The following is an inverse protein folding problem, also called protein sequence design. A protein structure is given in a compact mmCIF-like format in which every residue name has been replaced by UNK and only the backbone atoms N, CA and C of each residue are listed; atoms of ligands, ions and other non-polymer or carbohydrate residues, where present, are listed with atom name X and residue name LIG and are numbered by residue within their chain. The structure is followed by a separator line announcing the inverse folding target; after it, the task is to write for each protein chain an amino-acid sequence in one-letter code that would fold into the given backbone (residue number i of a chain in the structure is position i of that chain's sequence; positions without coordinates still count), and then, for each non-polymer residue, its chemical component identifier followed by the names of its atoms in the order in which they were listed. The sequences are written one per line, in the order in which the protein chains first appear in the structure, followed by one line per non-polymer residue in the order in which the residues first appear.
data_IF_532860851452
#
_entry.id   IF_532860851452
#
_cell.length_a   1.000
_cell.length_b   1.000
_cell.length_c   1.000
_cell.angle_alpha   90.00
_cell.angle_beta   90.00
_cell.angle_gamma   90.00
#
_symmetry.space_group_name_H-M   'P 1'
#
loop_
_entity.id
_entity.type
_entity.pdbx_description
1 polymer ?
#
# COMPACT_ATOMS: atom_id res chain seq x y z
N UNK A 1 5.48 -18.93 23.18
CA UNK A 1 6.73 -18.60 22.32
C UNK A 1 6.07 -17.54 21.82
N UNK A 2 6.92 -16.07 22.06
CA UNK A 2 6.31 -14.43 22.02
C UNK A 2 7.12 -14.96 20.58
N UNK A 3 7.04 -14.71 19.54
CA UNK A 3 8.19 -14.55 18.23
C UNK A 3 8.32 -12.84 17.92
N UNK A 4 9.14 -12.38 18.56
CA UNK A 4 9.58 -11.29 18.07
C UNK A 4 9.10 -10.54 16.50
N UNK A 5 8.06 -10.14 16.23
CA UNK A 5 7.10 -9.51 14.89
C UNK A 5 8.06 -8.83 14.43
N UNK A 6 9.35 -8.14 14.41
CA UNK A 6 9.71 -6.51 13.73
C UNK A 6 11.67 -6.72 13.86
N UNK A 7 11.80 -7.10 13.74
CA UNK A 7 13.03 -7.13 13.58
C UNK A 7 14.21 -6.72 12.80
N UNK A 8 13.46 -6.42 11.37
CA UNK A 8 13.94 -5.84 10.23
C UNK A 8 13.15 -4.70 9.52
N UNK A 9 12.49 -4.07 10.33
CA UNK A 9 12.19 -2.63 10.08
C UNK A 9 12.80 -1.59 10.45
N UNK A 10 13.61 -1.10 10.67
CA UNK A 10 14.76 0.26 11.19
C UNK A 10 13.20 0.88 12.01
N UNK A 11 13.59 0.57 13.20
CA UNK A 11 13.07 1.22 14.27
C UNK A 11 12.67 2.45 13.94
N UNK A 12 11.07 2.76 13.53
CA UNK A 12 10.61 4.02 13.09
C UNK A 12 11.24 4.87 14.35
N UNK A 13 12.19 6.10 13.85
CA UNK A 13 12.64 6.89 15.03
C UNK A 13 11.47 8.39 14.94
N UNK A 14 11.42 8.18 16.34
CA UNK A 14 9.83 9.54 16.24
C UNK A 14 10.10 10.82 15.33
N UNK A 15 11.28 10.81 15.49
CA UNK A 15 12.12 12.17 14.78
C UNK A 15 11.64 11.97 12.55
N UNK A 16 11.50 11.15 12.34
CA UNK A 16 11.34 10.64 10.74
C UNK A 16 10.18 11.92 10.28
N UNK A 17 10.63 12.73 9.84
CA UNK A 17 9.53 13.74 9.06
C UNK A 17 10.17 13.54 7.87
N UNK A 18 8.66 13.43 7.13
CA UNK A 18 8.63 13.55 5.77
C UNK A 18 8.48 15.21 5.51
N UNK A 19 9.37 15.83 4.59
CA UNK A 19 9.46 17.45 4.13
C UNK A 19 8.99 17.26 3.04
N UNK A 20 8.36 17.72 2.67
CA UNK A 20 7.65 18.13 0.52
C UNK A 20 7.42 19.86 0.83
N UNK A 21 8.46 20.16 -0.35
CA UNK A 21 8.31 21.91 -1.02
C UNK A 21 7.19 21.76 -1.07
N UNK A 22 6.57 22.86 -0.85
CA UNK A 22 5.42 23.14 -1.42
C UNK A 22 5.39 24.61 -1.49
N UNK A 23 4.74 25.31 -3.18
CA UNK A 23 4.79 26.69 -3.14
C UNK A 23 3.55 27.09 -2.40
N UNK A 24 3.61 28.86 -2.19
CA UNK A 24 2.65 29.40 -1.65
C UNK A 24 0.89 28.43 -2.34
N UNK A 25 1.26 28.57 -3.35
CA UNK A 25 -0.77 28.32 -3.78
C UNK A 25 -0.29 27.02 -3.66
N UNK A 26 0.27 26.13 -3.52
CA UNK A 26 -0.06 24.27 -3.58
C UNK A 26 -0.09 24.50 -1.91
N UNK A 27 0.47 25.39 -0.77
CA UNK A 27 -0.12 25.40 0.83
C UNK A 27 -1.56 25.89 1.08
N UNK A 28 -2.03 27.15 -0.16
CA UNK A 28 -3.21 27.09 0.24
C UNK A 28 -4.33 26.59 -0.40
N UNK A 29 -4.38 25.90 -1.25
CA UNK A 29 -4.93 24.87 -2.02
C UNK A 29 -5.06 24.03 -0.62
N UNK A 30 -4.14 22.99 0.06
CA UNK A 30 -3.61 22.10 1.08
C UNK A 30 -4.74 22.86 2.09
N UNK A 31 -4.40 23.96 2.70
CA UNK A 31 -4.80 24.51 4.08
C UNK A 31 -6.54 24.34 3.44
N UNK A 32 -6.92 24.76 2.44
CA UNK A 32 -8.47 25.04 1.85
C UNK A 32 -9.09 23.41 2.44
N UNK A 33 -8.70 22.56 1.48
CA UNK A 33 -8.88 21.34 1.33
C UNK A 33 -9.06 20.33 2.45
N UNK A 34 -8.29 20.63 3.65
CA UNK A 34 -7.95 20.40 5.17
C UNK A 34 -9.23 20.72 5.89
N UNK A 35 -9.43 22.11 5.92
CA UNK A 35 -10.10 22.80 6.88
C UNK A 35 -11.46 22.33 5.92
N UNK A 36 -12.17 22.38 4.99
CA UNK A 36 -13.31 21.75 4.51
C UNK A 36 -13.60 20.37 5.68
N UNK A 37 -12.68 19.24 5.49
CA UNK A 37 -12.63 18.08 6.25
C UNK A 37 -12.60 18.17 8.11
N UNK A 38 -12.23 19.51 8.25
CA UNK A 38 -11.66 19.61 9.59
C UNK A 38 -10.60 19.15 10.17
N UNK A 39 -9.67 18.81 9.05
CA UNK A 39 -8.27 18.36 9.76
C UNK A 39 -7.18 19.18 9.58
N UNK A 40 -6.32 19.20 9.97
CA UNK A 40 -4.97 19.89 10.05
C UNK A 40 -4.09 19.26 8.54
N UNK A 41 -3.47 20.11 8.20
CA UNK A 41 -2.86 20.15 7.00
C UNK A 41 -1.57 18.93 6.68
N UNK A 42 -1.06 18.34 7.87
CA UNK A 42 -0.12 17.28 7.86
C UNK A 42 -1.22 16.05 7.98
N UNK A 43 -2.68 15.72 8.62
CA UNK A 43 -3.07 14.64 8.59
C UNK A 43 -4.09 14.72 7.79
N UNK A 44 -4.29 16.02 6.80
CA UNK A 44 -4.72 15.61 5.19
C UNK A 44 -3.78 15.17 4.22
N UNK A 45 -3.11 15.50 4.28
CA UNK A 45 -1.46 14.98 3.56
C UNK A 45 -1.19 13.62 3.70
N UNK A 46 -1.39 13.68 5.19
CA UNK A 46 -1.01 11.96 5.28
C UNK A 46 -1.67 10.89 4.83
N UNK A 47 -3.22 10.92 5.47
CA UNK A 47 -4.53 10.28 5.24
C UNK A 47 -4.39 10.24 3.66
N UNK A 48 -4.29 11.34 3.11
CA UNK A 48 -4.56 11.06 1.13
C UNK A 48 -3.05 10.41 0.54
N UNK A 49 -2.40 10.41 1.20
CA UNK A 49 -0.94 9.97 0.88
C UNK A 49 -1.32 7.93 1.17
N UNK A 50 -1.85 7.98 2.09
CA UNK A 50 -2.64 6.30 2.60
C UNK A 50 -3.03 6.11 1.77
N UNK A 51 -4.30 6.77 1.89
CA UNK A 51 -5.26 6.51 0.75
C UNK A 51 -5.36 6.31 -0.80
N UNK A 52 -3.84 6.73 -1.49
CA UNK A 52 -3.57 6.84 -2.58
C UNK A 52 -2.98 5.68 -2.92
N UNK A 53 -1.70 5.23 -1.66
CA UNK A 53 -0.63 3.87 -2.01
C UNK A 53 -1.78 2.91 -1.67
N UNK A 54 -2.85 2.67 -1.10
CA UNK A 54 -3.62 1.37 -1.09
C UNK A 54 -4.42 1.57 -2.49
N UNK A 55 -4.81 2.05 -2.90
CA UNK A 55 -5.51 2.04 -4.52
C UNK A 55 -4.10 2.04 -5.14
N UNK A 56 -3.33 2.45 -5.42
CA UNK A 56 -1.39 1.96 -6.15
C UNK A 56 -1.58 0.18 -5.85
N UNK A 57 -1.61 -0.07 -4.34
CA UNK A 57 -1.40 -1.09 -4.10
C UNK A 57 -2.45 -2.33 -4.78
N UNK A 58 -3.92 -2.12 -4.22
CA UNK A 58 -4.47 -2.87 -5.26
C UNK A 58 -4.81 -2.82 -6.53
N UNK A 59 -4.56 -1.94 -7.42
CA UNK A 59 -4.38 -2.19 -8.62
C UNK A 59 -3.25 -2.69 -9.32
N UNK A 60 -2.15 -2.50 -8.81
CA UNK A 60 -0.36 -3.35 -9.04
C UNK A 60 -1.35 -4.07 -8.86
N UNK A 61 -1.80 -5.18 -7.81
CA UNK A 61 -2.38 -6.56 -7.35
C UNK A 61 -3.06 -6.98 -8.28
N UNK A 62 -3.88 -6.17 -8.80
CA UNK A 62 -5.00 -6.22 -9.61
C UNK A 62 -4.35 -6.91 -11.56
N UNK A 63 -3.57 -5.95 -11.85
CA UNK A 63 -2.38 -6.23 -12.69
C UNK A 63 -1.76 -7.34 -13.04
N UNK A 64 -1.16 -8.09 -11.62
CA UNK A 64 -0.10 -9.12 -11.86
C UNK A 64 -1.34 -10.46 -11.67
N UNK A 65 -2.45 -10.48 -10.99
CA UNK A 65 -3.33 -11.27 -10.91
C UNK A 65 -4.03 -11.49 -12.04
N UNK A 66 -4.06 -10.66 -13.03
CA UNK A 66 -5.21 -10.88 -14.33
C UNK A 66 -3.74 -11.24 -15.64
N UNK A 67 -2.29 -10.99 -15.04
CA UNK A 67 -1.30 -11.76 -15.95
C UNK A 67 -1.02 -13.15 -15.25
N UNK A 68 -1.32 -13.37 -14.17
CA UNK A 68 -1.28 -14.71 -13.86
C UNK A 68 -2.85 -15.77 -14.47
N UNK A 69 -3.46 -15.22 -14.49
CA UNK A 69 -4.66 -15.70 -15.19
C UNK A 69 -4.85 -15.64 -16.36
N UNK A 70 -3.73 -14.99 -17.29
CA UNK A 70 -3.31 -15.23 -18.65
C UNK A 70 -2.77 -16.21 -18.90
N UNK A 71 -1.35 -16.55 -18.10
CA UNK A 71 -0.24 -17.29 -18.08
C UNK A 71 -1.03 -18.59 -17.93
N UNK A 72 -1.99 -18.65 -17.24
CA UNK A 72 -2.83 -19.92 -16.67
C UNK A 72 -3.52 -20.13 -17.92
N UNK A 73 -4.34 -19.27 -18.61
CA UNK A 73 -5.10 -20.03 -19.94
C UNK A 73 -4.04 -20.17 -20.91
N UNK A 74 -2.90 -19.55 -21.09
CA UNK A 74 -2.11 -19.86 -22.29
C UNK A 74 -1.81 -21.40 -21.82
N UNK A 75 -1.17 -21.82 -20.64
CA UNK A 75 -1.39 -23.38 -20.02
C UNK A 75 -2.31 -23.82 -20.03
N UNK A 76 -2.47 -25.11 -20.90
CA UNK A 76 -3.86 -25.78 -21.24
C UNK A 76 -4.33 -26.15 -19.89
N UNK A 77 -5.54 -27.24 -19.90
CA UNK A 77 -6.09 -27.48 -18.92
C UNK A 77 -5.32 -28.61 -17.85
N UNK A 78 -4.54 -28.15 -16.58
CA UNK A 78 -3.89 -29.09 -15.55
C UNK A 78 -4.89 -29.07 -14.23
N UNK A 79 -6.28 -30.53 -14.68
CA UNK A 79 -6.44 -30.47 -13.42
C UNK A 79 -5.81 -30.88 -12.10
N UNK A 80 -6.06 -30.01 -11.47
CA UNK A 80 -5.34 -29.45 -9.54
C UNK A 80 -6.77 -29.25 -9.11
N UNK A 81 -6.82 -29.69 -7.73
CA UNK A 81 -7.73 -28.84 -6.83
C UNK A 81 -8.36 -27.59 -6.52
N UNK A 82 -9.08 -27.67 -5.95
CA UNK A 82 -9.80 -25.93 -6.21
C UNK A 82 -8.76 -25.17 -5.38
N UNK A 83 -8.67 -23.67 -5.88
CA UNK A 83 -7.89 -22.74 -5.64
C UNK A 83 -8.02 -22.01 -3.95
N UNK A 84 -7.06 -22.36 -3.05
CA UNK A 84 -6.83 -22.06 -1.96
C UNK A 84 -6.95 -20.46 -2.14
N UNK A 85 -8.16 -19.79 -1.35
CA UNK A 85 -8.00 -17.97 -1.17
C UNK A 85 -6.66 -17.49 -0.81
N UNK A 86 -5.75 -16.63 -1.60
CA UNK A 86 -4.75 -16.14 -1.38
C UNK A 86 -4.99 -15.28 -0.19
N UNK A 87 -4.83 -15.25 1.06
CA UNK A 87 -4.98 -14.55 1.77
C UNK A 87 -3.56 -13.19 1.39
N UNK A 88 -4.29 -12.00 0.88
CA UNK A 88 -3.41 -11.24 0.56
C UNK A 88 -1.96 -10.61 1.55
N UNK A 89 -1.96 -11.38 2.41
CA UNK A 89 -0.69 -10.70 3.22
C UNK A 89 0.18 -12.05 3.87
N UNK A 90 0.62 -13.12 3.40
CA UNK A 90 1.26 -13.99 3.45
C UNK A 90 2.55 -14.11 2.41
N UNK A 91 1.91 -13.57 1.42
CA UNK A 91 2.50 -14.08 0.13
C UNK A 91 4.01 -13.08 -0.35
N UNK A 92 3.90 -11.78 0.63
CA UNK A 92 4.82 -10.55 0.98
C UNK A 92 5.87 -11.40 2.02
N UNK A 93 5.07 -12.17 3.07
CA UNK A 93 6.22 -12.41 4.04
C UNK A 93 6.87 -13.40 3.46
N UNK A 94 6.53 -14.48 2.66
CA UNK A 94 7.27 -15.96 1.71
C UNK A 94 8.37 -15.47 0.77
N UNK A 95 8.37 -13.83 0.71
CA UNK A 95 8.86 -13.86 -0.64
C UNK A 95 10.12 -12.78 0.08
N UNK A 96 10.40 -12.19 1.46
CA UNK A 96 11.46 -12.05 1.74
C UNK A 96 12.34 -12.99 2.55
N UNK A 97 12.14 -14.22 2.53
CA UNK A 97 13.08 -14.96 3.25
C UNK A 97 14.23 -15.61 2.41
#
# INVERSE_FOLDING_TARGET
MSESVRQDLPMARSDERIELPASEEQNLVLRKAAELVGWTVPQYVLSAALDRAERDLYEHAAVHAAAQDRKGREEGPRTGPPHAPVAPYVAIVAALE
#
